data_IF_718727685450
#
_entry.id   IF_718727685450
#
_cell.length_a   1.000
_cell.length_b   1.000
_cell.length_c   1.000
_cell.angle_alpha   90.00
_cell.angle_beta   90.00
_cell.angle_gamma   90.00
#
_symmetry.space_group_name_H-M   'P 1'
#
loop_
_entity.id
_entity.type
_entity.pdbx_description
1 polymer ?
#
# COMPACT_ATOMS: atom_id res chain seq x y z
N UNK A 1 48.42 -9.40 46.02
CA UNK A 1 47.48 -10.44 45.40
C UNK A 1 46.49 -10.45 45.91
N UNK A 2 45.42 -9.74 46.14
CA UNK A 2 43.98 -9.91 46.28
C UNK A 2 43.21 -9.43 45.58
N UNK A 3 42.47 -9.64 44.10
CA UNK A 3 42.05 -9.39 43.52
C UNK A 3 39.95 -8.60 43.87
N UNK A 4 39.62 -7.48 43.52
CA UNK A 4 38.26 -6.85 44.34
C UNK A 4 37.65 -7.59 42.96
N UNK A 5 36.40 -8.35 43.27
CA UNK A 5 35.69 -8.65 42.06
C UNK A 5 34.53 -7.38 42.73
N UNK A 6 34.53 -6.44 41.68
CA UNK A 6 33.23 -5.91 42.14
C UNK A 6 32.17 -6.61 41.49
N UNK A 7 30.62 -7.08 41.40
CA UNK A 7 30.07 -7.26 40.76
C UNK A 7 28.85 -6.06 40.49
N UNK A 8 28.99 -5.29 39.35
CA UNK A 8 27.47 -4.76 39.04
C UNK A 8 26.26 -4.99 39.56
N UNK A 9 25.76 -4.37 39.47
CA UNK A 9 24.08 -4.46 40.11
C UNK A 9 22.98 -4.40 38.90
N UNK A 10 22.18 -5.88 39.67
CA UNK A 10 20.59 -6.06 38.16
C UNK A 10 20.21 -4.81 37.42
N UNK A 11 19.91 -4.86 36.50
CA UNK A 11 19.07 -3.77 35.60
C UNK A 11 17.85 -4.37 36.12
N UNK A 12 17.06 -3.10 36.41
CA UNK A 12 15.51 -3.29 36.80
C UNK A 12 15.09 -2.89 35.31
N UNK A 13 14.30 -4.22 34.91
CA UNK A 13 13.25 -3.95 33.82
C UNK A 13 12.27 -3.42 34.01
N UNK A 14 11.66 -2.59 33.89
CA UNK A 14 10.31 -1.20 34.27
C UNK A 14 9.56 -1.78 32.75
N UNK A 15 9.22 -2.83 32.95
CA UNK A 15 8.37 -3.13 31.86
C UNK A 15 6.91 -1.85 31.81
N UNK A 16 7.12 -1.10 30.81
CA UNK A 16 5.74 0.02 30.35
C UNK A 16 4.97 -0.84 29.82
N UNK A 17 3.65 -0.81 30.84
CA UNK A 17 2.24 -1.42 29.65
C UNK A 17 2.00 -0.25 28.55
N UNK A 18 1.77 -0.74 27.28
CA UNK A 18 1.37 -0.28 26.37
C UNK A 18 0.30 0.32 26.78
N UNK A 19 0.07 1.52 26.61
CA UNK A 19 -1.38 2.41 26.64
C UNK A 19 -2.36 2.09 25.75
N UNK A 20 -3.77 1.72 26.18
CA UNK A 20 -4.67 1.04 25.79
C UNK A 20 -5.58 2.19 24.62
N UNK A 21 -4.72 3.28 24.91
CA UNK A 21 -5.73 4.34 24.24
C UNK A 21 -5.46 3.98 22.42
N UNK A 22 -4.78 2.84 21.83
CA UNK A 22 -4.20 3.33 20.58
C UNK A 22 -4.76 1.55 19.64
N UNK A 23 -6.14 1.27 20.08
CA UNK A 23 -6.66 0.21 19.09
C UNK A 23 -8.19 1.20 18.62
N UNK A 24 -7.67 1.98 17.35
CA UNK A 24 -8.91 1.65 17.00
C UNK A 24 -8.77 2.69 15.46
N UNK A 25 -7.63 1.75 14.09
CA UNK A 25 -7.47 2.78 13.37
C UNK A 25 -7.39 1.58 11.72
N UNK A 26 -8.86 1.11 11.52
CA UNK A 26 -8.84 0.01 10.88
C UNK A 26 -8.70 0.77 9.08
N UNK A 27 -7.61 0.54 8.83
CA UNK A 27 -7.43 1.11 7.62
C UNK A 27 -7.64 0.10 6.28
N UNK A 28 -9.34 0.68 5.84
CA UNK A 28 -9.75 0.16 4.75
C UNK A 28 -8.51 0.72 3.15
N UNK A 29 -8.05 -0.26 3.05
CA UNK A 29 -7.20 -0.49 2.09
C UNK A 29 -8.49 -1.02 0.57
N UNK A 30 -8.68 -0.55 -0.64
CA UNK A 30 -9.95 -1.44 -1.92
C UNK A 30 -9.69 -2.19 -1.32
N UNK A 31 -10.84 -2.88 -1.01
CA UNK A 31 -12.03 -3.95 -1.48
C UNK A 31 -12.87 -4.14 -1.60
N UNK A 32 -13.37 -4.04 -2.84
CA UNK A 32 -15.00 -4.06 -4.02
C UNK A 32 -15.66 -2.93 -2.77
N UNK A 33 -16.49 -1.89 -3.76
CA UNK A 33 -17.38 -1.66 -3.30
C UNK A 33 -18.22 -1.81 -4.56
N UNK A 34 -19.67 -2.59 -3.87
CA UNK A 34 -20.95 -2.80 -4.35
C UNK A 34 -21.73 -1.43 -4.09
N UNK A 35 -21.28 -0.85 -5.55
CA UNK A 35 -22.79 0.78 -5.47
C UNK A 35 -23.65 -0.04 -4.98
N UNK A 36 -24.44 -0.44 -3.64
CA UNK A 36 -25.87 0.16 -3.36
C UNK A 36 -26.50 1.47 -3.60
N UNK A 37 -26.58 2.24 -4.85
CA UNK A 37 -27.13 2.87 -5.28
C UNK A 37 -28.40 3.02 -5.93
N UNK A 38 -29.65 3.47 -5.60
CA UNK A 38 -30.54 4.14 -6.62
C UNK A 38 -31.42 3.48 -7.59
N UNK A 39 -32.67 3.25 -8.02
CA UNK A 39 -34.07 3.47 -7.21
C UNK A 39 -35.21 2.65 -7.91
N UNK A 40 -36.32 3.19 -7.47
CA UNK A 40 -37.10 2.36 -7.82
C UNK A 40 -38.08 2.84 -8.48
N UNK A 41 -37.41 2.61 -10.32
CA UNK A 41 -37.99 3.13 -11.20
C UNK A 41 -38.13 1.83 -12.33
N UNK A 42 -39.66 1.47 -12.44
CA UNK A 42 -39.79 0.75 -13.83
C UNK A 42 -38.54 0.36 -14.80
N UNK A 43 -38.11 -0.78 -14.47
CA UNK A 43 -37.32 -1.81 -15.22
C UNK A 43 -38.59 -2.42 -16.07
N UNK A 44 -38.91 -1.89 -17.57
CA UNK A 44 -39.45 -2.20 -19.02
C UNK A 44 -38.19 -3.17 -19.54
N UNK A 45 -37.17 -2.91 -19.11
CA UNK A 45 -36.25 -3.51 -19.91
C UNK A 45 -35.41 -4.65 -19.75
N UNK A 46 -35.95 -5.56 -18.66
CA UNK A 46 -35.69 -6.71 -18.92
C UNK A 46 -37.22 -7.37 -19.25
N UNK A 47 -38.27 -7.11 -19.84
CA UNK A 47 -38.99 -7.88 -20.04
C UNK A 47 -38.48 -8.65 -21.78
N UNK A 48 -37.45 -7.91 -22.24
CA UNK A 48 -37.23 -8.97 -23.43
C UNK A 48 -36.15 -10.02 -23.26
N UNK A 49 -35.47 -10.34 -21.75
CA UNK A 49 -34.56 -11.03 -21.18
C UNK A 49 -35.25 -12.01 -20.60
N UNK A 50 -36.28 -11.73 -20.48
CA UNK A 50 -37.62 -12.82 -19.90
C UNK A 50 -38.00 -13.74 -20.58
N UNK A 51 -38.78 -12.95 -22.08
CA UNK A 51 -39.31 -13.48 -23.12
C UNK A 51 -38.32 -14.24 -23.80
N UNK A 52 -36.60 -14.07 -23.97
CA UNK A 52 -35.34 -14.42 -24.14
C UNK A 52 -35.43 -15.99 -23.47
N UNK A 53 -35.82 -16.50 -22.46
CA UNK A 53 -35.84 -16.85 -21.33
C UNK A 53 -36.65 -18.12 -21.75
N UNK A 54 -38.01 -18.02 -21.82
CA UNK A 54 -39.28 -18.84 -22.31
C UNK A 54 -38.97 -19.27 -23.59
N UNK A 55 -38.30 -18.23 -24.53
CA UNK A 55 -38.49 -19.53 -26.13
C UNK A 55 -37.30 -20.03 -26.00
N UNK A 56 -36.16 -19.83 -25.10
CA UNK A 56 -34.99 -20.63 -24.94
C UNK A 56 -35.72 -22.06 -24.28
N UNK A 57 -36.92 -21.71 -23.05
CA UNK A 57 -37.40 -23.09 -22.39
C UNK A 57 -38.31 -23.78 -23.17
N UNK A 58 -39.05 -23.53 -24.56
CA UNK A 58 -39.90 -23.40 -25.43
C UNK A 58 -38.89 -24.61 -26.63
N UNK A 59 -37.82 -23.78 -26.65
CA UNK A 59 -37.18 -24.85 -28.01
C UNK A 59 -36.56 -26.33 -27.36
N UNK A 60 -36.42 -26.30 -26.22
CA UNK A 60 -35.51 -27.20 -25.36
C UNK A 60 -36.43 -28.73 -25.40
N UNK A 61 -36.79 -29.52 -26.99
CA UNK A 61 -37.52 -30.80 -26.85
C UNK A 61 -36.94 -32.01 -26.84
N UNK A 62 -35.40 -31.86 -26.57
CA UNK A 62 -35.01 -33.35 -26.77
C UNK A 62 -33.57 -32.59 -25.05
N UNK A 63 -34.12 -34.27 -24.35
CA UNK A 63 -32.57 -33.89 -23.17
C UNK A 63 -32.01 -33.85 -23.18
N UNK A 64 -30.66 -33.79 -23.70
CA UNK A 64 -29.58 -33.28 -23.66
C UNK A 64 -29.06 -34.50 -22.39
N UNK A 65 -27.76 -35.05 -22.48
CA UNK A 65 -27.42 -36.30 -21.65
C UNK A 65 -26.54 -35.22 -20.65
N UNK A 66 -27.44 -35.25 -19.51
CA UNK A 66 -27.14 -33.77 -17.88
C UNK A 66 -25.47 -34.36 -17.94
N UNK A 67 -25.32 -32.76 -18.27
CA UNK A 67 -23.31 -32.70 -17.93
C UNK A 67 -23.44 -32.86 -16.00
N UNK A 68 -22.38 -33.82 -15.55
CA UNK A 68 -22.38 -33.86 -14.09
C UNK A 68 -21.77 -32.19 -13.79
N UNK A 69 -22.83 -31.90 -12.83
CA UNK A 69 -22.66 -30.33 -12.17
C UNK A 69 -21.22 -30.18 -12.28
N UNK A 70 -20.15 -29.51 -12.53
CA UNK A 70 -18.93 -29.40 -12.43
C UNK A 70 -18.58 -28.60 -11.10
N UNK A 71 -19.34 -28.02 -10.21
CA UNK A 71 -19.33 -27.78 -9.10
C UNK A 71 -20.71 -27.78 -8.21
N UNK A 72 -20.33 -28.66 -7.07
CA UNK A 72 -21.33 -28.76 -6.05
C UNK A 72 -21.35 -27.43 -5.22
N UNK A 73 -22.26 -26.83 -4.54
CA UNK A 73 -22.18 -25.11 -4.19
C UNK A 73 -23.45 -25.88 -3.15
N UNK A 74 -22.59 -26.41 -2.16
CA UNK A 74 -22.95 -26.34 -0.45
C UNK A 74 -24.09 -25.38 -0.08
N UNK A 75 -25.36 -25.55 0.13
CA UNK A 75 -25.88 -24.27 0.12
C UNK A 75 -26.03 -24.24 1.42
N UNK A 76 -26.20 -25.57 2.13
CA UNK A 76 -26.54 -25.49 3.71
C UNK A 76 -25.06 -25.64 4.34
N UNK A 77 -24.02 -24.96 3.61
CA UNK A 77 -22.79 -24.58 4.49
C UNK A 77 -23.00 -23.38 5.73
N UNK A 78 -23.41 -23.27 6.77
CA UNK A 78 -23.35 -22.43 7.35
C UNK A 78 -21.58 -21.74 7.95
N UNK A 79 -21.36 -20.76 7.72
CA UNK A 79 -19.66 -20.30 7.95
C UNK A 79 -18.97 -20.64 9.43
N UNK A 80 -18.55 -21.03 9.64
CA UNK A 80 -17.60 -21.57 11.39
C UNK A 80 -16.39 -20.78 11.26
N UNK A 81 -16.65 -19.80 12.11
CA UNK A 81 -14.93 -19.23 12.10
C UNK A 81 -13.52 -19.83 12.37
N UNK A 82 -14.03 -21.42 12.70
CA UNK A 82 -12.81 -21.98 13.12
C UNK A 82 -12.62 -23.00 12.36
N UNK A 83 -13.04 -23.23 11.10
CA UNK A 83 -12.45 -24.35 10.07
C UNK A 83 -12.37 -24.56 8.92
N UNK A 84 -12.80 -23.34 8.10
CA UNK A 84 -12.98 -23.01 6.51
C UNK A 84 -11.71 -21.48 6.07
N UNK A 85 -10.78 -21.79 6.32
CA UNK A 85 -9.75 -21.98 5.22
C UNK A 85 -9.60 -20.75 4.65
N UNK A 86 -9.12 -19.80 4.75
CA UNK A 86 -8.41 -18.76 3.86
C UNK A 86 -7.40 -18.05 4.78
N UNK A 87 -6.94 -17.97 5.96
CA UNK A 87 -5.97 -17.02 6.35
C UNK A 87 -5.33 -17.37 7.46
N UNK A 88 -5.27 -18.54 8.05
CA UNK A 88 -4.19 -19.00 9.35
C UNK A 88 -2.92 -18.96 9.09
N UNK A 89 -1.69 -18.50 9.31
CA UNK A 89 -0.72 -18.71 9.14
C UNK A 89 -0.23 -19.94 9.15
N UNK A 90 0.26 -20.51 8.23
CA UNK A 90 0.88 -21.99 7.98
C UNK A 90 1.73 -21.57 8.70
N UNK A 91 2.02 -23.44 9.27
CA UNK A 91 3.31 -23.91 9.78
C UNK A 91 4.49 -23.56 8.75
N UNK A 92 6.09 -23.24 8.63
CA UNK A 92 6.74 -22.50 7.91
C UNK A 92 7.01 -24.18 7.13
N UNK A 93 6.90 -25.22 8.01
CA UNK A 93 7.50 -26.58 7.45
C UNK A 93 6.41 -27.17 6.45
N UNK A 94 5.16 -26.51 6.68
CA UNK A 94 4.16 -26.75 5.25
C UNK A 94 4.02 -25.75 3.82
N UNK A 95 4.90 -24.90 4.30
CA UNK A 95 4.51 -24.03 3.31
C UNK A 95 5.76 -24.46 1.82
N UNK A 96 6.74 -25.82 1.87
CA UNK A 96 6.79 -26.12 0.49
C UNK A 96 5.79 -27.28 -0.19
N UNK A 97 4.78 -27.86 0.96
CA UNK A 97 3.57 -28.65 0.35
C UNK A 97 2.80 -27.78 -0.06
N UNK A 98 2.28 -27.01 0.75
CA UNK A 98 1.15 -25.89 0.25
C UNK A 98 1.06 -25.30 -1.31
N UNK A 99 2.63 -24.81 -1.19
CA UNK A 99 3.23 -24.35 -2.45
C UNK A 99 3.05 -24.94 -3.64
N UNK A 100 2.93 -26.44 -3.74
CA UNK A 100 2.96 -27.38 -4.77
C UNK A 100 1.46 -27.60 -5.40
N UNK A 101 0.03 -27.30 -4.06
CA UNK A 101 -0.83 -27.66 -4.40
C UNK A 101 -1.66 -26.16 -5.67
N UNK A 102 -2.00 -26.75 -6.67
CA UNK A 102 -2.85 -25.54 -7.96
C UNK A 102 -2.79 -24.19 -7.44
N UNK A 103 -3.45 -24.01 -6.13
CA UNK A 103 -3.98 -22.64 -5.88
C UNK A 103 -2.95 -21.66 -4.54
N UNK A 104 -1.87 -23.07 -4.02
CA UNK A 104 -0.92 -23.10 -3.29
C UNK A 104 -0.43 -21.12 -2.83
N UNK A 105 0.01 -20.89 -4.10
CA UNK A 105 0.80 -19.96 -4.24
C UNK A 105 0.56 -18.99 -3.56
N UNK A 106 -1.30 -18.74 -4.41
CA UNK A 106 -2.13 -17.45 -3.95
C UNK A 106 -2.20 -17.45 -2.32
N UNK A 107 -2.93 -18.96 -1.94
CA UNK A 107 -3.32 -18.80 -0.84
C UNK A 107 -2.58 -18.53 0.33
N UNK A 108 -1.20 -18.85 -0.18
CA UNK A 108 0.07 -18.07 0.58
C UNK A 108 -0.19 -16.58 1.31
N UNK A 109 0.32 -15.78 -0.70
CA UNK A 109 -0.20 -14.29 -0.49
C UNK A 109 -1.20 -13.90 0.52
N UNK A 110 -2.48 -14.66 0.10
CA UNK A 110 -3.18 -14.30 1.36
C UNK A 110 -2.76 -14.66 2.62
N UNK A 111 -2.74 -15.31 2.86
CA UNK A 111 -2.08 -16.12 4.23
C UNK A 111 -1.45 -14.68 5.08
N UNK A 112 -0.31 -14.44 3.89
CA UNK A 112 0.84 -12.89 4.31
C UNK A 112 -0.27 -11.96 4.38
N UNK A 113 -0.79 -11.60 3.38
CA UNK A 113 -1.74 -10.64 3.75
C UNK A 113 -2.74 -10.52 5.29
N UNK A 114 -3.19 -11.39 5.57
CA UNK A 114 -3.89 -11.74 6.88
C UNK A 114 -3.12 -11.19 7.87
N UNK A 115 -2.24 -11.87 7.87
CA UNK A 115 -0.68 -11.61 8.99
C UNK A 115 -0.35 -10.12 9.21
N UNK A 116 0.02 -9.54 8.06
CA UNK A 116 0.26 -8.47 8.23
C UNK A 116 -1.03 -7.45 8.36
N UNK A 117 -2.12 -8.02 8.05
CA UNK A 117 -3.18 -7.19 8.34
C UNK A 117 -3.19 -7.35 10.62
N UNK A 118 -3.22 -8.06 10.94
CA UNK A 118 -2.90 -8.48 12.16
C UNK A 118 -1.63 -8.03 13.12
N UNK A 119 -0.94 -7.54 11.87
CA UNK A 119 0.35 -6.73 12.98
C UNK A 119 1.35 -7.88 12.84
N UNK A 120 1.54 -8.86 12.76
CA UNK A 120 2.31 -10.02 12.57
C UNK A 120 3.17 -9.91 11.34
N UNK A 121 4.15 -8.89 11.70
CA UNK A 121 4.68 -8.25 10.89
C UNK A 121 6.03 -9.32 10.34
N UNK A 122 6.34 -10.23 11.57
CA UNK A 122 7.73 -11.13 11.84
C UNK A 122 7.25 -12.36 11.02
N UNK A 123 6.09 -13.13 11.74
CA UNK A 123 5.52 -13.96 11.07
C UNK A 123 5.40 -13.49 9.18
N UNK A 124 4.55 -12.53 8.78
CA UNK A 124 4.20 -12.78 7.61
C UNK A 124 6.01 -12.40 6.55
N UNK A 125 6.64 -11.90 7.06
CA UNK A 125 8.15 -12.23 6.50
C UNK A 125 8.46 -13.40 6.71
N UNK A 126 8.79 -13.98 7.52
CA UNK A 126 9.01 -15.53 7.76
C UNK A 126 8.27 -16.30 6.51
N UNK A 127 6.60 -15.99 6.52
CA UNK A 127 5.99 -16.86 5.83
C UNK A 127 6.50 -16.32 3.84
N UNK A 128 7.08 -14.70 3.60
CA UNK A 128 7.71 -14.59 2.36
C UNK A 128 8.94 -15.11 1.71
N UNK A 129 9.70 -15.44 2.86
CA UNK A 129 11.28 -15.64 2.70
C UNK A 129 11.09 -17.25 2.21
N UNK A 130 10.20 -18.25 3.43
CA UNK A 130 10.22 -19.55 2.48
C UNK A 130 8.82 -19.45 1.50
N UNK A 131 8.21 -18.98 1.01
CA UNK A 131 7.55 -18.71 -0.14
C UNK A 131 8.55 -18.18 -1.45
N UNK A 132 9.40 -17.29 -1.33
CA UNK A 132 10.63 -17.04 -1.90
C UNK A 132 11.34 -17.76 -2.78
N UNK A 133 11.96 -18.47 -1.28
CA UNK A 133 12.83 -19.77 -1.04
C UNK A 133 12.41 -20.95 -1.80
N UNK A 134 10.94 -21.90 -2.19
CA UNK A 134 10.03 -22.58 -2.42
C UNK A 134 9.78 -22.01 -3.64
N UNK A 135 9.56 -20.88 -4.30
CA UNK A 135 9.46 -20.63 -6.02
C UNK A 135 10.54 -19.91 -6.31
N UNK A 136 11.85 -19.94 -5.83
CA UNK A 136 13.11 -20.06 -6.17
C UNK A 136 13.63 -21.95 -6.72
N UNK A 137 13.36 -23.00 -6.21
CA UNK A 137 13.41 -23.79 -6.73
C UNK A 137 12.18 -25.19 -7.41
N UNK A 138 11.12 -24.15 -7.37
CA UNK A 138 9.97 -24.99 -8.52
C UNK A 138 10.23 -24.40 -9.91
N UNK A 139 9.45 -25.52 -10.43
CA UNK A 139 9.94 -26.09 -12.05
C UNK A 139 9.33 -24.82 -12.59
N UNK A 140 7.96 -24.38 -12.17
CA UNK A 140 6.90 -23.30 -12.28
C UNK A 140 7.58 -22.11 -11.28
N UNK A 141 7.71 -21.12 -12.42
CA UNK A 141 7.63 -19.21 -11.62
C UNK A 141 6.56 -18.69 -11.52
N UNK A 142 6.14 -18.24 -10.06
CA UNK A 142 5.28 -17.77 -10.07
C UNK A 142 5.57 -16.18 -9.66
N UNK A 143 4.78 -14.68 -10.47
CA UNK A 143 5.09 -13.75 -9.89
C UNK A 143 5.47 -13.10 -8.50
N UNK A 144 5.77 -12.68 -7.76
CA UNK A 144 6.75 -12.51 -7.51
C UNK A 144 6.47 -11.20 -6.38
N UNK A 145 5.75 -10.21 -7.40
CA UNK A 145 6.16 -8.36 -6.82
C UNK A 145 5.31 -8.48 -5.60
N UNK A 146 3.61 -9.08 -5.75
CA UNK A 146 2.93 -8.76 -4.23
C UNK A 146 3.69 -9.18 -3.15
N UNK A 147 4.65 -10.32 -3.38
CA UNK A 147 5.40 -10.94 -2.32
C UNK A 147 6.47 -10.06 -1.78
N UNK A 148 7.34 -9.31 -2.86
CA UNK A 148 8.61 -8.48 -2.93
C UNK A 148 7.47 -7.03 -1.79
N UNK A 149 6.78 -7.11 -2.55
CA UNK A 149 5.68 -5.57 -1.74
C UNK A 149 5.90 -6.05 -0.30
N UNK A 150 5.01 -6.93 -0.11
CA UNK A 150 4.65 -7.38 1.16
C UNK A 150 6.21 -7.52 2.67
N UNK A 151 6.88 -8.25 1.98
CA UNK A 151 8.12 -8.20 2.48
C UNK A 151 8.87 -6.95 2.76
N UNK A 152 8.62 -6.22 1.55
CA UNK A 152 9.46 -4.86 1.88
C UNK A 152 8.56 -3.73 2.99
N UNK A 153 7.29 -4.38 3.19
CA UNK A 153 6.23 -3.43 4.17
C UNK A 153 6.88 -4.02 5.32
N UNK A 154 6.95 -5.41 5.19
CA UNK A 154 7.56 -5.83 6.81
C UNK A 154 8.54 -5.12 7.40
N UNK A 155 9.31 -5.48 6.64
CA UNK A 155 11.06 -4.34 7.02
C UNK A 155 10.54 -3.28 7.76
N UNK A 156 9.95 -2.42 6.95
CA UNK A 156 9.21 -1.00 7.03
C UNK A 156 8.78 -0.93 8.67
N UNK A 157 7.50 -2.01 8.87
CA UNK A 157 7.15 -1.97 10.37
C UNK A 157 7.72 -2.60 10.98
N UNK A 158 8.89 -3.13 11.41
CA UNK A 158 9.64 -4.04 11.88
C UNK A 158 10.76 -3.06 12.39
N UNK A 159 11.05 -1.63 11.74
CA UNK A 159 12.08 -0.69 11.94
C UNK A 159 13.31 -0.86 11.28
N UNK A 160 13.30 -1.79 10.25
CA UNK A 160 14.47 -1.97 9.23
C UNK A 160 14.53 -1.49 7.77
N UNK A 161 14.63 0.13 8.20
CA UNK A 161 14.62 0.29 6.38
C UNK A 161 15.65 0.74 5.66
N UNK A 162 16.66 0.50 6.14
CA UNK A 162 18.12 0.27 5.34
C UNK A 162 17.75 -0.99 4.67
N UNK A 163 17.40 -2.59 5.86
CA UNK A 163 17.24 -3.56 4.90
C UNK A 163 16.03 -3.53 4.08
N UNK A 164 14.68 -2.94 4.07
CA UNK A 164 13.96 -2.49 3.21
C UNK A 164 14.69 -1.82 1.87
N UNK A 165 15.44 -0.96 1.60
CA UNK A 165 16.06 -0.37 0.74
C UNK A 165 16.98 -1.47 -0.14
N UNK A 166 17.82 -1.58 1.03
CA UNK A 166 18.72 -2.92 0.28
C UNK A 166 17.74 -3.79 -0.55
N UNK A 167 17.24 -4.59 -0.22
CA UNK A 167 16.29 -5.19 -0.70
C UNK A 167 15.07 -5.14 -1.94
N UNK A 168 15.31 -3.99 -1.91
CA UNK A 168 14.01 -3.39 -2.71
C UNK A 168 15.20 -2.59 -4.07
N UNK A 169 16.42 -2.31 -4.00
CA UNK A 169 17.02 -2.18 -4.64
C UNK A 169 17.78 -3.23 -5.69
N UNK A 170 17.49 -4.70 -5.01
CA UNK A 170 18.11 -5.86 -5.38
C UNK A 170 16.57 -6.48 -6.50
N UNK A 171 15.50 -6.09 -6.45
CA UNK A 171 14.52 -6.27 -7.24
C UNK A 171 13.64 -4.33 -7.55
N UNK A 172 14.57 -3.68 -7.87
CA UNK A 172 14.22 -2.44 -8.54
C UNK A 172 13.08 -2.37 -9.50
N UNK A 173 13.55 -3.54 -10.54
CA UNK A 173 13.05 -3.52 -12.34
C UNK A 173 11.56 -4.78 -11.59
N UNK A 174 11.19 -5.11 -10.83
CA UNK A 174 10.21 -6.14 -10.41
C UNK A 174 8.87 -5.65 -10.83
N UNK A 175 8.44 -4.39 -10.74
CA UNK A 175 7.51 -3.27 -10.98
C UNK A 175 7.94 -2.12 -11.66
N UNK A 176 6.85 -1.92 -12.76
CA UNK A 176 6.97 -0.02 -12.62
C UNK A 176 5.49 0.35 -12.76
N UNK A 177 4.69 -0.25 -12.16
CA UNK A 177 3.26 -0.07 -11.45
C UNK A 177 3.71 1.01 -9.93
N UNK A 178 2.36 2.33 -10.23
CA UNK A 178 2.61 3.42 -9.32
C UNK A 178 2.56 3.00 -7.69
N UNK A 179 2.26 1.80 -7.69
CA UNK A 179 2.72 1.15 -6.19
C UNK A 179 3.60 1.20 -5.64
N UNK A 180 4.52 0.29 -6.50
CA UNK A 180 5.84 0.30 -6.56
C UNK A 180 6.72 1.73 -6.42
N UNK A 181 6.64 2.42 -7.35
CA UNK A 181 7.12 3.45 -7.11
C UNK A 181 7.09 4.44 -6.05
N UNK A 182 5.75 4.31 -5.08
CA UNK A 182 5.52 4.65 -3.71
C UNK A 182 6.16 4.23 -2.82
N UNK A 183 6.43 2.85 -2.88
CA UNK A 183 6.93 1.75 -1.93
C UNK A 183 8.13 2.32 -1.75
N UNK A 184 9.03 2.17 -3.18
CA UNK A 184 10.45 2.59 -3.65
C UNK A 184 10.79 4.32 -2.80
N UNK A 185 9.95 4.94 -2.72
CA UNK A 185 9.74 6.50 -2.42
C UNK A 185 9.90 6.41 -0.62
N UNK A 186 8.65 5.31 -0.34
CA UNK A 186 8.46 5.53 1.09
C UNK A 186 9.62 4.52 1.88
N UNK A 187 10.12 3.87 1.55
CA UNK A 187 11.54 2.85 1.78
C UNK A 187 12.75 4.04 2.05
N UNK A 188 12.95 4.60 0.76
CA UNK A 188 14.06 5.18 0.95
C UNK A 188 13.82 6.72 1.70
N UNK A 189 12.77 6.94 1.93
CA UNK A 189 12.41 8.44 2.78
C UNK A 189 12.75 7.70 4.22
N UNK A 190 12.84 6.98 4.46
CA UNK A 190 12.69 6.48 5.76
C UNK A 190 14.19 6.09 6.33
N UNK A 191 15.23 5.74 5.32
CA UNK A 191 16.37 5.08 6.02
C UNK A 191 16.89 6.39 6.58
N UNK A 192 17.54 5.98 7.21
CA UNK A 192 18.64 6.91 8.37
C UNK A 192 19.66 7.86 7.18
N UNK A 193 20.00 9.08 7.84
CA UNK A 193 21.03 9.79 7.20
C UNK A 193 20.12 10.53 5.58
N UNK A 194 21.30 11.10 5.25
CA UNK A 194 21.12 11.78 3.87
C UNK A 194 21.68 11.02 2.64
N UNK A 195 21.76 9.87 2.41
CA UNK A 195 22.12 8.48 1.06
C UNK A 195 21.22 8.24 0.11
N UNK A 196 19.69 8.03 0.87
CA UNK A 196 18.84 7.67 -0.18
C UNK A 196 17.73 8.85 -0.65
N UNK A 197 18.11 9.69 -0.23
CA UNK A 197 17.08 11.09 -0.46
C UNK A 197 17.41 11.11 -1.87
N UNK A 198 18.36 11.16 -2.91
CA UNK A 198 18.28 11.21 -4.24
C UNK A 198 17.51 10.26 -4.87
N UNK A 199 17.51 8.78 -4.11
CA UNK A 199 16.88 8.04 -5.04
C UNK A 199 15.54 7.70 -4.59
N UNK A 200 14.68 8.17 -2.94
CA UNK A 200 13.58 9.41 -2.65
C UNK A 200 12.85 10.00 -3.46
N UNK A 201 13.57 11.04 -4.01
CA UNK A 201 12.89 11.85 -5.33
C UNK A 201 13.11 11.27 -6.65
N UNK A 202 13.84 10.50 -6.68
CA UNK A 202 13.53 9.29 -8.33
C UNK A 202 12.45 9.00 -8.30
N UNK A 203 12.05 8.25 -7.24
CA UNK A 203 11.01 7.56 -7.01
C UNK A 203 9.89 8.29 -7.31
N UNK A 204 9.79 9.23 -6.40
CA UNK A 204 8.43 10.48 -6.11
C UNK A 204 7.74 10.90 -7.57
N UNK A 205 9.28 11.77 -8.46
CA UNK A 205 9.12 11.95 -9.61
C UNK A 205 8.16 10.71 -10.58
N UNK A 206 9.26 9.75 -11.11
CA UNK A 206 8.15 8.61 -11.63
C UNK A 206 6.93 8.00 -10.83
N UNK A 207 6.52 8.38 -9.70
CA UNK A 207 5.25 8.18 -9.65
C UNK A 207 4.42 9.04 -9.94
N UNK A 208 4.45 10.46 -9.15
CA UNK A 208 3.88 11.91 -9.84
C UNK A 208 3.00 11.76 -11.03
N UNK A 209 4.42 11.15 -12.11
CA UNK A 209 4.02 11.13 -13.73
C UNK A 209 2.74 9.86 -14.01
N UNK A 210 2.86 9.21 -13.01
CA UNK A 210 1.75 7.92 -13.08
C UNK A 210 0.73 8.37 -12.55
N UNK A 211 0.74 9.43 -11.82
CA UNK A 211 -0.23 9.36 -10.45
C UNK A 211 -0.31 11.18 -9.98
N UNK A 212 -0.33 12.32 -10.82
CA UNK A 212 0.31 13.60 -11.18
C UNK A 212 -1.36 13.96 -9.68
N UNK A 213 -0.85 14.85 -8.97
CA UNK A 213 -1.52 15.68 -8.08
C UNK A 213 -2.45 15.23 -7.23
N UNK A 214 -1.29 13.64 -6.50
CA UNK A 214 -1.72 12.72 -5.30
C UNK A 214 -1.30 12.90 -4.10
N UNK A 215 -2.28 13.67 -2.96
CA UNK A 215 -1.24 14.12 -1.57
C UNK A 215 -0.21 13.22 -0.88
N UNK A 216 -0.15 12.05 -1.36
CA UNK A 216 0.62 11.24 -0.84
C UNK A 216 2.39 11.75 -1.01
N UNK A 217 2.55 12.07 -2.21
CA UNK A 217 3.55 12.67 -2.92
C UNK A 217 4.19 13.38 -2.27
N UNK A 218 3.40 14.71 -2.07
CA UNK A 218 3.64 15.65 -1.00
C UNK A 218 4.42 15.55 0.23
N UNK A 219 3.19 14.63 0.74
CA UNK A 219 3.19 13.89 2.46
C UNK A 219 4.90 13.32 2.48
N UNK A 220 5.66 12.90 1.39
CA UNK A 220 6.29 12.15 1.18
C UNK A 220 7.92 12.83 1.21
N UNK A 221 7.34 13.82 -0.08
CA UNK A 221 8.32 14.82 0.00
C UNK A 221 8.64 15.87 1.17
N UNK A 222 7.52 16.02 2.21
CA UNK A 222 7.62 16.93 3.19
C UNK A 222 8.82 15.80 4.09
N UNK A 223 8.53 14.89 3.95
CA UNK A 223 9.72 14.11 5.22
C UNK A 223 10.60 14.28 4.42
N UNK A 224 11.31 14.05 2.92
CA UNK A 224 13.13 14.00 2.66
C UNK A 224 13.23 15.31 2.89
N UNK A 225 12.49 16.78 3.03
CA UNK A 225 12.49 17.82 2.99
C UNK A 225 13.12 18.08 4.58
N UNK A 226 12.59 17.55 5.65
CA UNK A 226 12.79 17.82 6.64
C UNK A 226 14.11 17.17 6.87
N UNK A 227 14.17 15.95 6.35
CA UNK A 227 15.30 14.87 6.78
C UNK A 227 16.26 15.75 5.99
N UNK A 228 16.54 16.46 4.59
CA UNK A 228 17.87 17.77 4.66
C UNK A 228 17.53 18.46 5.33
N UNK A 229 17.09 19.37 5.71
CA UNK A 229 16.85 20.20 6.20
C UNK A 229 16.38 21.22 5.93
N UNK A 230 15.43 21.27 4.90
CA UNK A 230 14.40 22.00 4.58
C UNK A 230 13.50 22.41 5.02
N UNK A 231 13.26 22.73 6.09
CA UNK A 231 12.23 22.62 6.94
C UNK A 231 10.98 23.41 6.56
N UNK A 232 11.10 24.84 5.78
CA UNK A 232 9.69 25.49 4.85
C UNK A 232 9.59 24.65 3.82
N UNK A 233 10.42 23.83 3.07
CA UNK A 233 9.66 23.73 1.85
C UNK A 233 8.81 22.52 2.33
N UNK A 234 9.49 21.86 3.40
CA UNK A 234 8.54 20.80 4.09
C UNK A 234 7.15 21.09 4.22
N UNK A 235 7.15 22.13 5.31
CA UNK A 235 5.53 22.91 5.60
C UNK A 235 5.11 23.33 4.57
N UNK A 236 5.75 23.85 3.20
CA UNK A 236 4.51 24.15 1.91
C UNK A 236 3.95 22.57 1.84
N UNK A 237 4.96 21.80 1.48
CA UNK A 237 4.23 20.85 0.91
C UNK A 237 3.62 19.75 1.86
N UNK A 238 3.38 20.15 3.06
CA UNK A 238 2.45 19.29 3.66
C UNK A 238 0.98 20.28 3.51
N UNK A 239 1.03 21.38 3.17
CA UNK A 239 -0.31 22.46 3.12
C UNK A 239 -0.57 22.26 1.52
N UNK A 240 -0.12 21.95 1.00
CA UNK A 240 -0.26 21.27 -0.52
C UNK A 240 -0.86 19.89 -0.18
N UNK A 241 -0.61 18.71 0.58
CA UNK A 241 -1.09 17.70 1.03
C UNK A 241 -2.48 18.15 1.76
N UNK A 242 -2.49 19.21 2.25
CA UNK A 242 -3.70 18.86 3.18
C UNK A 242 -4.76 19.71 1.60
N UNK A 243 -4.87 20.57 1.15
CA UNK A 243 -5.39 21.52 -0.01
C UNK A 243 -5.83 20.14 -0.75
N UNK A 244 -5.10 19.06 -1.56
CA UNK A 244 -4.94 18.00 -2.00
C UNK A 244 -6.35 17.60 -1.23
N UNK A 245 -6.39 16.59 -0.17
CA UNK A 245 -6.83 15.97 0.88
C UNK A 245 -8.20 16.22 0.64
N UNK A 246 -8.57 18.03 0.97
CA UNK A 246 -9.66 18.76 1.14
C UNK A 246 -10.31 18.87 -0.53
N UNK A 247 -9.28 18.77 -1.36
CA UNK A 247 -10.34 18.54 -3.00
C UNK A 247 -11.11 17.17 -2.97
N UNK A 248 -9.89 16.02 -2.73
CA UNK A 248 -10.09 14.92 -3.19
C UNK A 248 -10.87 14.09 -2.09
N UNK A 249 -11.38 14.33 -1.24
CA UNK A 249 -12.17 13.75 0.05
C UNK A 249 -13.32 13.44 -0.79
N UNK A 250 -13.99 11.80 -0.77
CA UNK A 250 -15.14 11.74 -0.92
C UNK A 250 -15.96 11.92 -0.43
N UNK A 251 -17.06 12.00 -0.82
CA UNK A 251 -18.62 12.45 -0.36
C UNK A 251 -19.21 11.44 0.71
N UNK A 252 -18.61 10.42 0.74
CA UNK A 252 -18.60 8.89 1.66
C UNK A 252 -18.36 9.55 3.12
N UNK A 253 -18.66 9.57 4.06
CA UNK A 253 -18.90 10.41 5.48
C UNK A 253 -17.32 9.52 5.82
N UNK A 254 -17.29 8.02 5.89
CA UNK A 254 -16.29 7.54 6.76
C UNK A 254 -15.17 7.49 6.07
N UNK A 255 -15.38 8.33 4.79
CA UNK A 255 -13.52 8.69 3.97
C UNK A 255 -13.71 10.00 4.29
N UNK A 256 -14.26 11.07 4.50
CA UNK A 256 -14.51 12.36 5.16
C UNK A 256 -13.50 12.53 6.19
N UNK A 257 -13.87 11.88 7.25
CA UNK A 257 -13.61 11.42 8.43
C UNK A 257 -11.71 11.43 8.72
N UNK A 258 -11.65 10.57 7.49
CA UNK A 258 -10.34 9.83 7.78
C UNK A 258 -9.67 10.95 6.83
N UNK A 259 -9.84 11.90 5.89
CA UNK A 259 -9.33 12.19 5.81
C UNK A 259 -8.95 13.72 6.49
N UNK A 260 -10.28 14.06 6.98
CA UNK A 260 -10.13 15.65 8.08
C UNK A 260 -9.09 14.86 9.26
N UNK A 261 -9.11 13.72 9.61
CA UNK A 261 -8.19 13.25 10.82
C UNK A 261 -6.76 13.46 10.51
N UNK A 262 -6.48 13.05 9.09
CA UNK A 262 -5.18 13.00 8.52
C UNK A 262 -4.94 14.51 8.72
N UNK A 263 -5.60 15.70 7.60
CA UNK A 263 -5.24 16.80 7.21
C UNK A 263 -5.59 17.54 8.80
N UNK A 264 -5.82 17.26 9.74
CA UNK A 264 -5.61 18.15 11.23
C UNK A 264 -3.67 17.34 11.70
N UNK A 265 -3.55 15.78 11.43
CA UNK A 265 -2.44 15.52 11.71
C UNK A 265 -1.45 16.52 11.05
N UNK A 266 -1.66 16.70 9.68
CA UNK A 266 -0.40 17.58 8.63
C UNK A 266 -0.27 18.92 9.15
N UNK A 267 -1.74 19.13 9.50
CA UNK A 267 -2.12 20.93 10.18
C UNK A 267 -0.52 21.01 11.23
N UNK A 268 -0.97 20.14 12.32
CA UNK A 268 -0.27 19.84 13.50
C UNK A 268 1.65 20.08 13.37
N UNK A 269 1.61 18.81 11.67
CA UNK A 269 3.41 18.43 11.68
C UNK A 269 3.69 19.88 11.07
N UNK A 270 2.96 20.58 9.87
CA UNK A 270 3.63 21.72 9.60
C UNK A 270 3.71 23.31 10.55
N UNK A 271 2.74 23.36 11.25
CA UNK A 271 2.96 24.37 12.13
C UNK A 271 4.26 23.90 13.22
N UNK A 272 4.19 22.71 13.56
CA UNK A 272 6.19 22.39 13.62
C UNK A 272 6.98 22.83 13.50
N UNK A 273 6.85 22.48 12.38
CA UNK A 273 7.98 22.53 11.05
C UNK A 273 8.23 23.91 10.77
N UNK A 274 7.52 25.16 11.02
CA UNK A 274 7.49 26.73 10.65
C UNK A 274 7.81 27.04 11.49
N UNK A 275 7.36 26.53 12.90
CA UNK A 275 8.65 26.84 14.54
C UNK A 275 9.92 26.61 14.45
N UNK A 276 10.36 25.40 13.77
CA UNK A 276 11.80 25.36 13.72
C UNK A 276 12.53 26.78 13.60
N UNK A 277 13.26 27.27 14.05
CA UNK A 277 14.29 28.36 14.11
C UNK A 277 15.37 28.07 13.19
N UNK A 278 15.28 28.95 12.15
CA UNK A 278 16.75 29.04 10.77
C UNK A 278 18.09 28.72 11.53
N UNK A 279 18.40 28.72 12.91
CA UNK A 279 19.61 28.48 13.55
C UNK A 279 19.76 26.82 13.93
N UNK A 280 18.44 26.49 14.21
CA UNK A 280 18.15 24.94 14.64
C UNK A 280 18.04 23.55 13.15
N UNK A 281 18.50 24.74 12.26
CA UNK A 281 17.92 23.69 10.94
C UNK A 281 19.38 23.08 10.95
N UNK A 282 19.79 21.76 10.54
CA UNK A 282 20.37 21.45 9.89
C UNK A 282 21.07 21.86 8.24
N UNK A 283 22.47 22.06 8.34
CA UNK A 283 22.67 22.82 6.95
C UNK A 283 22.27 22.08 5.58
N UNK A 284 21.61 22.78 4.94
CA UNK A 284 20.68 22.24 3.39
C UNK A 284 22.14 21.13 2.99
N UNK A 285 21.34 20.29 2.83
CA UNK A 285 22.15 19.41 1.63
C UNK A 285 22.75 19.55 0.09
N UNK A 286 23.56 20.26 -0.25
CA UNK A 286 23.88 21.09 -1.26
C UNK A 286 23.62 19.86 -2.42
N UNK A 287 23.72 18.84 -2.53
CA UNK A 287 23.47 17.77 -3.10
C UNK A 287 22.01 17.59 -3.68
N UNK A 288 21.13 18.25 -3.38
CA UNK A 288 19.96 19.00 -3.30
C UNK A 288 19.63 19.80 -4.62
N UNK A 289 20.13 20.94 -4.03
CA UNK A 289 20.65 22.04 -5.10
C UNK A 289 21.28 21.34 -6.78
N UNK A 290 22.04 20.87 -6.41
CA UNK A 290 22.23 19.99 -7.72
C UNK A 290 21.61 19.18 -8.43
N UNK A 291 20.16 18.41 -8.33
CA UNK A 291 19.15 17.78 -8.56
C UNK A 291 18.98 18.56 -10.04
N UNK A 292 18.33 18.06 -11.17
CA UNK A 292 17.70 19.40 -12.00
C UNK A 292 16.17 19.67 -11.67
N UNK A 293 16.09 20.73 -11.14
CA UNK A 293 14.52 21.58 -10.89
C UNK A 293 13.57 20.39 -10.06
N UNK A 294 13.94 19.64 -9.53
CA UNK A 294 13.10 18.56 -8.98
C UNK A 294 11.59 19.40 -7.98
N UNK A 295 11.81 20.75 -8.47
CA UNK A 295 11.04 21.50 -7.64
C UNK A 295 9.98 22.13 -8.57
N UNK A 296 10.30 22.32 -10.11
CA UNK A 296 9.28 23.21 -10.64
C UNK A 296 8.10 22.37 -10.71
N UNK A 297 7.84 20.64 -10.42
CA UNK A 297 6.28 20.36 -10.33
C UNK A 297 5.71 20.38 -9.13
N UNK A 298 6.23 21.12 -7.95
CA UNK A 298 5.84 21.88 -6.89
C UNK A 298 5.07 23.19 -7.28
N UNK A 299 5.96 23.88 -7.68
CA UNK A 299 5.12 25.13 -8.16
C UNK A 299 4.11 24.82 -9.15
N UNK A 300 4.05 24.02 -10.29
CA UNK A 300 2.70 23.27 -10.84
C UNK A 300 1.49 23.40 -10.23
N UNK A 301 1.21 22.57 -9.31
CA UNK A 301 0.33 22.18 -8.19
C UNK A 301 0.04 23.44 -7.60
N UNK A 302 0.56 24.01 -6.83
CA UNK A 302 0.90 25.81 -5.86
C UNK A 302 0.24 26.71 -7.52
N UNK A 303 0.48 27.06 -8.60
CA UNK A 303 -0.12 27.99 -9.42
C UNK A 303 -1.53 27.67 -9.88
N UNK A 304 -1.95 26.56 -9.62
CA UNK A 304 -3.81 26.25 -10.43
C UNK A 304 -4.14 26.53 -11.79
N UNK A 305 -3.05 26.50 -12.60
CA UNK A 305 -3.09 26.03 -14.04
C UNK A 305 -3.60 24.64 -14.12
N UNK A 306 -4.84 24.57 -14.54
CA UNK A 306 -5.34 23.61 -14.62
C UNK A 306 -5.00 22.79 -15.86
N UNK A 307 -3.94 21.07 -15.61
CA UNK A 307 -3.74 20.22 -16.34
C UNK A 307 -4.61 20.52 -17.53
N UNK A 308 -4.05 21.28 -18.42
CA UNK A 308 -5.03 20.77 -20.28
C UNK A 308 -4.50 18.86 -20.49
N UNK A 309 -5.76 18.64 -20.12
CA UNK A 309 -5.94 16.70 -20.38
C UNK A 309 -5.73 16.83 -22.09
N UNK A 310 -5.17 17.87 -22.88
CA UNK A 310 -4.92 17.98 -24.27
C UNK A 310 -4.04 16.65 -24.40
N UNK A 311 -4.52 15.35 -24.96
CA UNK A 311 -4.20 13.93 -24.82
C UNK A 311 -4.78 12.66 -25.02
N UNK A 312 -5.94 13.00 -25.48
CA UNK A 312 -6.78 11.84 -26.16
C UNK A 312 -8.25 13.04 -26.85
N UNK A 313 -7.91 12.93 -28.02
CA UNK A 313 -8.73 13.53 -29.30
C UNK A 313 -7.57 13.20 -30.50
N UNK A 314 -6.75 12.48 -30.84
CA UNK A 314 -6.73 12.13 -32.19
C UNK A 314 -6.43 10.95 -32.97
N UNK A 315 -7.44 10.75 -33.21
CA UNK A 315 -7.71 9.28 -34.04
C UNK A 315 -9.12 9.18 -34.77
N UNK A 316 -8.87 10.04 -35.03
CA UNK A 316 -9.94 10.52 -36.20
C UNK A 316 -9.34 9.77 -37.38
N UNK A 317 -10.58 8.08 -37.80
CA UNK A 317 -9.81 7.50 -39.13
C UNK A 317 -9.92 8.18 -39.93
N UNK A 318 -9.07 8.08 -40.95
CA UNK A 318 -8.69 8.49 -42.54
C UNK A 318 -8.85 6.71 -42.36
N UNK A 319 -10.00 6.46 -43.05
CA UNK A 319 -10.85 5.17 -43.81
C UNK A 319 -12.41 5.15 -43.70
#
# INVERSE_FOLDING_TARGET
MSAHHSQPPPAEHIATAPDPLVRDAVEAHGIVQFTASQTKSDNRDDDWLIAAMADAEAAAEEPAPVKAPRHFIDRDYVMRATYDGCFHAPSLDAIPSIFALKQGPNSLVSSMEHLYVAGDYAGTLAVAEAWRATNATSKKKFKETEVLEITARCMLRLGEPAHAATFLDAHRSASTDAGWLLLLAETYSRCEGRERVADALQALQAYDISRPVDPTTYRLLARVFEKSGYMSRAARCLRTAIELYGRNAPDAPIARIHALAEVKRLEDLAVRLEAVPAARTTAPDPSLEALPEPWAWLDRAAGGEPMDQGADDKLSKDE
#
